data_IF_261389706332
#
_entry.id   IF_261389706332
#
_cell.length_a   1.000
_cell.length_b   1.000
_cell.length_c   1.000
_cell.angle_alpha   90.00
_cell.angle_beta   90.00
_cell.angle_gamma   90.00
#
_symmetry.space_group_name_H-M   'P 1'
#
loop_
_entity.id
_entity.type
_entity.pdbx_description
1 polymer ?
#
# COMPACT_ATOMS: atom_id res chain seq x y z
N UNK A 1 -17.15 -25.61 34.03
CA UNK A 1 -16.55 -24.52 33.78
C UNK A 1 -16.83 -23.97 32.08
N UNK A 2 -17.06 -23.25 32.27
CA UNK A 2 -17.64 -22.20 31.41
C UNK A 2 -16.55 -21.45 30.55
N UNK A 3 -15.80 -21.88 29.00
CA UNK A 3 -15.08 -21.16 28.11
C UNK A 3 -15.28 -20.37 27.72
N UNK A 4 -14.74 -19.01 28.61
CA UNK A 4 -14.89 -17.65 28.24
C UNK A 4 -14.95 -17.41 27.07
N UNK A 5 -15.64 -17.08 25.82
CA UNK A 5 -15.67 -16.70 24.84
C UNK A 5 -14.57 -15.76 24.25
N UNK A 6 -13.68 -15.55 23.49
CA UNK A 6 -12.60 -14.77 23.00
C UNK A 6 -13.38 -13.44 22.95
N UNK A 7 -12.72 -12.51 23.72
CA UNK A 7 -12.74 -11.14 23.51
C UNK A 7 -12.72 -10.50 22.57
N UNK A 8 -13.32 -9.70 21.44
CA UNK A 8 -12.81 -8.99 20.22
C UNK A 8 -11.86 -8.59 20.35
N UNK A 9 -10.65 -8.31 19.31
CA UNK A 9 -9.65 -7.34 19.52
C UNK A 9 -10.48 -5.75 19.38
N UNK A 10 -9.70 -5.32 20.29
CA UNK A 10 -10.16 -3.14 20.15
C UNK A 10 -11.29 -2.97 19.13
N UNK A 11 -12.48 -3.05 19.38
CA UNK A 11 -13.55 -2.76 19.20
C UNK A 11 -14.42 -1.36 19.68
N UNK A 12 -14.82 -0.39 18.55
CA UNK A 12 -15.63 0.65 19.31
C UNK A 12 -16.23 0.32 20.85
N UNK A 13 -17.26 0.67 21.28
CA UNK A 13 -18.29 0.96 22.43
C UNK A 13 -19.25 0.76 21.43
N UNK A 14 -20.38 -0.22 21.91
CA UNK A 14 -21.78 -0.40 20.81
C UNK A 14 -22.32 1.01 20.23
N UNK A 15 -22.47 1.72 21.08
CA UNK A 15 -22.57 3.08 20.45
C UNK A 15 -22.28 3.67 19.54
N UNK A 16 -21.00 4.01 19.87
CA UNK A 16 -19.70 4.43 18.88
C UNK A 16 -19.70 3.91 17.32
N UNK A 17 -19.52 2.23 17.94
CA UNK A 17 -20.09 1.68 16.17
C UNK A 17 -21.39 2.02 15.66
N UNK A 18 -22.59 1.82 16.20
CA UNK A 18 -23.64 2.59 15.89
C UNK A 18 -23.79 3.32 14.99
N UNK A 19 -22.98 4.62 16.10
CA UNK A 19 -22.87 5.93 15.02
C UNK A 19 -22.27 5.89 13.65
N UNK A 20 -20.87 5.11 13.82
CA UNK A 20 -20.49 4.81 12.23
C UNK A 20 -20.89 4.12 11.41
N UNK A 21 -22.20 3.26 11.72
CA UNK A 21 -22.33 2.50 11.19
C UNK A 21 -23.78 3.22 10.58
N UNK A 22 -24.44 3.75 11.10
CA UNK A 22 -25.68 4.97 10.80
C UNK A 22 -24.60 6.08 10.30
N UNK A 23 -23.88 6.49 9.72
CA UNK A 23 -23.57 7.56 9.01
C UNK A 23 -22.76 7.28 7.75
N UNK A 24 -22.02 5.47 7.77
CA UNK A 24 -21.91 5.26 6.21
C UNK A 24 -23.03 4.68 5.90
N UNK A 25 -24.22 4.04 6.37
CA UNK A 25 -25.79 3.76 6.09
C UNK A 25 -26.12 4.25 5.08
N UNK A 26 -25.95 5.95 5.87
CA UNK A 26 -27.06 6.85 5.33
C UNK A 26 -25.57 7.12 4.08
N UNK A 27 -24.43 7.50 3.87
CA UNK A 27 -23.85 7.84 2.51
C UNK A 27 -24.06 6.40 1.85
N UNK A 28 -24.22 5.35 1.75
CA UNK A 28 -24.51 4.13 1.17
C UNK A 28 -25.99 4.07 0.03
N UNK A 29 -26.71 4.80 1.19
CA UNK A 29 -28.36 4.52 0.89
C UNK A 29 -28.46 5.84 -0.17
N UNK A 30 -28.05 7.03 -0.10
CA UNK A 30 -27.73 8.62 -0.43
C UNK A 30 -27.30 8.30 -1.93
N UNK A 31 -26.00 7.63 -2.31
CA UNK A 31 -25.59 7.18 -3.08
C UNK A 31 -25.73 6.11 -4.20
N UNK A 32 -26.62 5.26 -4.11
CA UNK A 32 -27.54 4.18 -4.49
C UNK A 32 -28.64 4.61 -4.94
N UNK A 33 -29.44 5.75 -3.86
CA UNK A 33 -30.78 6.01 -4.38
C UNK A 33 -31.93 5.21 -3.55
N UNK A 34 -31.87 4.48 -2.58
CA UNK A 34 -31.97 3.70 -1.66
C UNK A 34 -33.57 4.88 -0.57
N UNK A 35 -34.77 4.98 -0.57
CA UNK A 35 -35.99 5.09 -0.08
C UNK A 35 -35.65 5.41 1.40
N UNK A 36 -36.00 6.13 2.05
CA UNK A 36 -36.43 6.02 3.93
C UNK A 36 -36.20 4.87 4.36
N UNK A 37 -37.22 4.08 4.00
CA UNK A 37 -38.19 2.56 4.20
C UNK A 37 -36.82 2.05 4.76
N UNK A 38 -35.73 1.81 3.08
CA UNK A 38 -34.89 0.85 2.78
C UNK A 38 -33.76 1.17 4.05
N UNK A 39 -33.67 2.07 3.84
CA UNK A 39 -32.46 2.45 4.57
C UNK A 39 -32.87 2.53 6.23
N UNK A 40 -34.17 2.67 6.46
CA UNK A 40 -34.42 2.61 8.11
C UNK A 40 -34.43 1.00 8.41
N UNK A 41 -34.98 0.04 7.45
CA UNK A 41 -35.18 -1.44 7.40
C UNK A 41 -33.62 -1.97 7.48
N UNK A 42 -32.55 -1.66 7.32
CA UNK A 42 -31.04 -1.97 7.47
C UNK A 42 -30.59 -0.91 8.66
N UNK A 43 -30.29 -0.12 8.72
CA UNK A 43 -30.39 0.52 9.91
C UNK A 43 -31.24 -0.64 11.38
N UNK A 44 -31.97 -0.72 11.23
CA UNK A 44 -32.81 -1.96 12.42
C UNK A 44 -32.05 -3.02 12.61
N UNK A 45 -31.80 -3.83 11.21
CA UNK A 45 -31.50 -5.02 11.31
C UNK A 45 -29.76 -4.74 11.74
N UNK A 46 -28.81 -3.97 11.91
CA UNK A 46 -27.35 -3.43 12.34
C UNK A 46 -28.21 -3.60 13.42
N UNK A 47 -28.87 -2.37 13.79
CA UNK A 47 -29.05 -2.19 15.56
C UNK A 47 -29.29 -4.13 16.27
N UNK A 48 -30.10 -4.60 15.32
CA UNK A 48 -30.37 -5.99 15.81
C UNK A 48 -29.51 -6.85 15.94
N UNK A 49 -28.16 -6.78 15.12
CA UNK A 49 -27.27 -7.38 15.25
C UNK A 49 -25.85 -7.37 15.95
N UNK A 50 -25.95 -5.97 16.39
CA UNK A 50 -24.93 -5.05 17.57
C UNK A 50 -25.38 -5.56 18.84
N UNK A 51 -26.41 -5.52 18.83
CA UNK A 51 -27.48 -5.88 20.36
C UNK A 51 -26.99 -7.35 21.13
N UNK A 52 -27.02 -8.39 19.44
CA UNK A 52 -26.85 -9.97 19.97
C UNK A 52 -25.48 -10.44 19.59
N UNK A 53 -24.68 -9.28 19.16
CA UNK A 53 -23.08 -10.08 18.95
C UNK A 53 -22.26 -9.34 19.09
N UNK A 54 -22.48 -8.10 19.47
CA UNK A 54 -21.39 -6.71 19.82
C UNK A 54 -20.44 -6.23 18.95
N UNK A 55 -21.33 -6.43 17.36
CA UNK A 55 -21.09 -6.22 16.12
C UNK A 55 -21.79 -6.16 14.79
N UNK A 56 -21.26 -6.12 13.99
CA UNK A 56 -22.74 -6.63 12.47
C UNK A 56 -21.42 -6.41 11.41
N UNK A 57 -22.08 -7.10 10.50
CA UNK A 57 -21.79 -7.88 9.46
C UNK A 57 -21.84 -7.08 7.84
N UNK A 58 -21.34 -6.14 7.11
CA UNK A 58 -21.35 -5.75 5.99
C UNK A 58 -21.43 -6.40 5.15
N UNK A 59 -22.76 -6.26 4.25
CA UNK A 59 -23.34 -7.12 2.83
C UNK A 59 -21.92 -6.91 1.95
N UNK A 60 -21.91 -7.36 1.29
CA UNK A 60 -20.62 -6.98 -0.06
C UNK A 60 -20.73 -6.20 -1.08
N UNK A 61 -21.77 -5.25 -0.97
CA UNK A 61 -22.12 -4.46 -2.08
C UNK A 61 -21.67 -3.25 -1.61
N UNK A 62 -22.10 -3.44 0.30
CA UNK A 62 -22.03 -2.33 1.37
C UNK A 62 -20.20 -2.67 1.45
N UNK A 63 -19.43 -3.36 1.70
CA UNK A 63 -18.17 -3.67 1.29
C UNK A 63 -17.32 -3.19 0.25
N UNK A 64 -17.90 -3.33 -0.98
CA UNK A 64 -17.08 -2.77 -1.80
C UNK A 64 -17.52 -1.41 -2.17
N UNK A 65 -18.66 -0.55 -1.59
CA UNK A 65 -18.57 0.88 -2.02
C UNK A 65 -17.99 1.03 -0.52
N UNK A 66 -17.83 0.79 0.70
CA UNK A 66 -16.94 1.27 1.60
C UNK A 66 -15.23 1.25 1.34
N UNK A 67 -14.45 0.24 0.37
CA UNK A 67 -13.38 -0.16 -0.26
C UNK A 67 -13.24 1.04 -1.52
N UNK A 68 -14.35 1.14 -1.94
CA UNK A 68 -14.08 2.26 -2.83
C UNK A 68 -14.24 3.79 -2.61
N UNK A 69 -14.97 4.46 -1.67
CA UNK A 69 -15.17 5.31 -0.84
C UNK A 69 -13.98 5.50 0.17
N UNK A 70 -13.27 4.47 0.76
CA UNK A 70 -12.19 4.66 1.01
C UNK A 70 -10.71 5.62 0.36
N UNK A 71 -10.67 4.68 -0.86
CA UNK A 71 -9.56 5.05 -1.60
C UNK A 71 -10.36 6.81 -2.57
N UNK A 72 -11.70 7.02 -2.48
CA UNK A 72 -11.56 8.75 -2.82
C UNK A 72 -11.10 9.38 -1.47
N UNK A 73 -11.01 9.17 -0.38
CA UNK A 73 -10.95 9.51 1.03
C UNK A 73 -9.76 9.48 1.11
N UNK A 74 -8.54 9.30 0.51
CA UNK A 74 -6.96 9.00 0.62
C UNK A 74 -6.60 10.00 0.23
N UNK A 75 -6.70 11.42 1.18
CA UNK A 75 -5.86 12.37 1.34
C UNK A 75 -4.38 12.67 0.62
N UNK A 76 -3.70 11.26 0.85
CA UNK A 76 -2.34 11.39 0.51
C UNK A 76 -2.22 10.48 -1.38
N UNK A 77 -3.05 10.00 -1.72
CA UNK A 77 -3.27 9.70 -3.13
C UNK A 77 -3.80 10.77 -4.39
N UNK A 78 -2.85 10.75 -5.00
CA UNK A 78 -2.83 11.89 -6.12
C UNK A 78 -3.24 10.36 -7.21
N UNK A 79 -3.27 9.47 -7.29
CA UNK A 79 -4.92 8.56 -8.26
C UNK A 79 -6.04 8.08 -8.46
N UNK A 80 -6.76 9.39 -7.20
CA UNK A 80 -7.89 9.24 -7.13
C UNK A 80 -8.88 8.75 -8.02
N UNK A 81 -8.77 9.40 -9.10
CA UNK A 81 -9.85 10.12 -10.44
C UNK A 81 -10.16 8.31 -10.71
N UNK A 82 -9.85 7.06 -10.69
CA UNK A 82 -9.98 5.57 -11.10
C UNK A 82 -11.00 4.95 -9.68
N UNK A 83 -11.64 5.36 -8.66
CA UNK A 83 -11.74 5.06 -7.37
C UNK A 83 -12.95 3.96 -7.54
N UNK A 84 -14.07 4.39 -8.92
CA UNK A 84 -15.43 3.39 -8.98
C UNK A 84 -14.53 2.15 -9.74
N UNK A 85 -13.22 2.24 -10.21
CA UNK A 85 -13.38 1.23 -11.03
C UNK A 85 -12.30 0.15 -10.25
N UNK A 86 -12.24 0.73 -8.94
CA UNK A 86 -11.49 -0.77 -8.10
C UNK A 86 -12.49 -1.67 -7.91
N UNK A 87 -12.00 -3.16 -8.09
CA UNK A 87 -12.38 -4.41 -8.61
C UNK A 87 -11.95 -4.79 -6.71
N UNK A 88 -13.15 -5.49 -5.72
CA UNK A 88 -13.28 -5.39 -4.59
C UNK A 88 -13.65 -6.98 -4.82
N UNK A 89 -12.62 -8.01 -4.05
CA UNK A 89 -12.68 -9.17 -3.75
C UNK A 89 -13.22 -9.66 -2.13
N UNK A 90 -14.64 -9.67 -2.31
CA UNK A 90 -14.75 -10.25 -0.63
C UNK A 90 -14.29 -11.52 0.02
N UNK A 91 -13.27 -11.59 0.24
CA UNK A 91 -12.71 -12.95 0.88
C UNK A 91 -12.79 -13.07 2.46
N UNK A 92 -13.51 -12.15 2.91
CA UNK A 92 -13.51 -12.48 4.65
C UNK A 92 -13.80 -14.04 5.10
N UNK A 93 -14.20 -14.97 3.88
CA UNK A 93 -13.94 -16.14 4.18
C UNK A 93 -12.69 -17.19 4.27
N UNK A 94 -11.84 -16.38 4.14
CA UNK A 94 -10.58 -16.69 3.75
C UNK A 94 -9.31 -16.07 4.61
N UNK A 95 -9.09 -17.37 5.52
CA UNK A 95 -8.53 -17.18 7.07
C UNK A 95 -7.38 -17.86 7.45
N UNK A 96 -6.96 -19.00 6.40
CA UNK A 96 -5.95 -20.36 6.31
C UNK A 96 -4.94 -19.93 5.38
N UNK A 97 -3.77 -19.62 6.10
CA UNK A 97 -2.70 -18.94 5.23
C UNK A 97 -2.52 -19.20 4.17
N UNK A 98 -2.06 -20.49 3.45
CA UNK A 98 -2.16 -21.33 2.38
C UNK A 98 -3.12 -20.71 1.50
N UNK A 99 -4.11 -20.91 1.53
CA UNK A 99 -5.55 -20.30 1.23
C UNK A 99 -5.27 -18.95 0.77
N UNK A 100 -4.74 -17.88 1.69
CA UNK A 100 -4.54 -16.34 1.75
C UNK A 100 -3.41 -16.20 0.90
N UNK A 101 -2.51 -17.05 0.89
CA UNK A 101 -1.42 -16.93 -0.31
C UNK A 101 -1.88 -17.46 -1.62
N UNK A 102 -2.75 -18.60 -1.79
CA UNK A 102 -3.28 -18.72 -3.24
C UNK A 102 -3.94 -17.82 -4.00
N UNK A 103 -4.71 -16.84 -3.07
CA UNK A 103 -5.43 -15.41 -3.33
C UNK A 103 -4.82 -14.25 -3.87
N UNK A 104 -3.78 -14.77 -2.53
CA UNK A 104 -2.90 -13.24 -3.58
C UNK A 104 -2.23 -13.37 -4.83
N UNK A 105 -1.92 -14.44 -4.63
CA UNK A 105 -1.13 -14.98 -5.69
C UNK A 105 -2.27 -14.85 -6.83
N UNK A 106 -3.56 -15.26 -7.26
CA UNK A 106 -4.22 -14.50 -7.92
C UNK A 106 -4.34 -13.35 -8.09
N UNK A 107 -4.68 -12.10 -7.02
CA UNK A 107 -4.50 -11.00 -6.96
C UNK A 107 -3.25 -10.53 -7.86
N UNK A 108 -2.17 -10.94 -7.80
CA UNK A 108 -1.06 -10.60 -8.48
C UNK A 108 -1.50 -11.12 -10.05
N UNK A 109 -1.08 -11.83 -10.28
CA UNK A 109 -2.03 -12.60 -11.82
C UNK A 109 -3.27 -11.24 -12.27
N UNK A 110 -4.28 -11.47 -11.70
CA UNK A 110 -5.56 -10.82 -12.39
C UNK A 110 -5.13 -8.94 -12.41
N UNK A 111 -4.33 -8.88 -11.43
CA UNK A 111 -4.59 -7.08 -11.04
C UNK A 111 -2.97 -6.83 -12.60
N UNK A 112 -2.56 -7.45 -12.69
CA UNK A 112 -1.41 -7.49 -13.74
C UNK A 112 -2.13 -7.43 -14.73
N UNK A 113 -2.48 -8.32 -15.59
CA UNK A 113 -3.49 -8.08 -16.81
C UNK A 113 -2.59 -8.42 -17.96
N UNK A 114 -1.63 -8.51 -18.02
CA UNK A 114 -0.82 -8.62 -19.25
C UNK A 114 -0.29 -7.71 -19.72
N UNK A 115 0.25 -6.62 -18.24
CA UNK A 115 0.49 -5.42 -18.52
C UNK A 115 -0.71 -4.38 -18.34
N UNK A 116 -1.70 -4.91 -18.70
CA UNK A 116 -3.02 -3.49 -18.46
C UNK A 116 -3.03 -3.46 -16.63
N UNK A 117 -2.77 -3.15 -16.30
CA UNK A 117 -2.94 -3.27 -14.76
C UNK A 117 -4.43 -2.82 -14.27
N UNK A 118 -5.08 -3.07 -14.00
CA UNK A 118 -6.27 -3.19 -12.99
C UNK A 118 -6.54 -2.35 -11.56
N UNK A 119 -7.38 -1.99 -11.19
CA UNK A 119 -7.15 -1.64 -9.80
C UNK A 119 -7.87 -2.84 -8.48
N UNK A 120 -7.24 -3.52 -7.80
CA UNK A 120 -8.19 -4.23 -7.17
C UNK A 120 -7.49 -4.49 -5.80
N UNK A 121 -8.32 -5.26 -4.69
CA UNK A 121 -8.82 -5.10 -3.15
C UNK A 121 -8.88 -6.03 -3.20
N UNK A 122 -8.01 -7.22 -2.19
CA UNK A 122 -8.36 -8.38 -1.60
C UNK A 122 -8.89 -8.25 -0.13
N UNK A 123 -10.04 -8.18 0.40
CA UNK A 123 -10.26 -8.27 1.98
C UNK A 123 -10.82 -9.34 2.20
N UNK A 124 -9.77 -9.82 3.21
CA UNK A 124 -9.20 -11.38 3.86
C UNK A 124 -10.02 -11.28 5.14
N UNK A 125 -10.50 -12.18 5.36
CA UNK A 125 -10.99 -13.07 6.78
C UNK A 125 -9.96 -12.27 8.24
N UNK A 126 -11.19 -12.47 9.49
CA UNK A 126 -10.49 -11.75 10.30
C UNK A 126 -9.33 -12.70 10.81
N UNK A 127 -8.63 -12.08 11.79
CA UNK A 127 -7.42 -12.93 12.41
C UNK A 127 -6.09 -13.18 11.28
N UNK A 128 -6.39 -13.16 10.04
CA UNK A 128 -5.43 -12.34 8.78
C UNK A 128 -4.57 -11.79 9.31
N UNK A 129 -3.32 -11.32 8.74
CA UNK A 129 -2.53 -10.56 8.61
C UNK A 129 -1.57 -10.69 7.56
N UNK A 130 -0.58 -9.74 7.09
CA UNK A 130 0.75 -9.93 5.91
C UNK A 130 1.07 -8.91 6.76
N UNK A 131 2.30 -9.54 6.70
CA UNK A 131 3.42 -8.71 7.74
C UNK A 131 4.13 -7.79 6.80
N UNK A 132 4.44 -8.29 5.51
CA UNK A 132 5.46 -7.29 4.48
C UNK A 132 3.95 -6.04 4.30
N UNK A 133 4.60 -5.20 4.00
CA UNK A 133 4.35 -3.68 4.05
C UNK A 133 3.70 -3.22 2.78
N UNK A 134 4.07 -4.41 1.49
CA UNK A 134 3.59 -4.52 0.01
C UNK A 134 4.05 -5.90 -0.12
N UNK A 135 3.42 -6.75 -1.59
CA UNK A 135 3.43 -8.12 -1.47
C UNK A 135 4.89 -8.03 -2.21
N UNK A 136 5.35 -6.90 -2.82
CA UNK A 136 6.50 -7.20 -3.66
C UNK A 136 7.37 -6.27 -3.71
N UNK A 137 8.25 -6.80 -2.68
CA UNK A 137 9.70 -6.12 -1.96
C UNK A 137 11.02 -7.09 -2.49
N UNK A 138 11.85 -5.78 -2.66
CA UNK A 138 13.46 -6.47 -2.47
C UNK A 138 14.10 -6.49 -0.89
N UNK A 139 14.65 -7.26 -1.03
CA UNK A 139 15.35 -7.63 0.97
C UNK A 139 16.75 -6.50 0.69
N UNK A 140 16.73 -6.05 1.61
CA UNK A 140 17.90 -5.30 2.59
C UNK A 140 18.97 -5.97 3.34
N UNK A 141 20.09 -6.12 3.07
CA UNK A 141 21.25 -7.08 3.89
C UNK A 141 22.34 -5.90 4.67
N UNK A 142 22.36 -6.11 6.29
CA UNK A 142 23.49 -5.28 6.81
C UNK A 142 24.52 -6.07 6.27
N UNK A 143 25.64 -5.19 6.09
CA UNK A 143 27.09 -5.41 5.98
C UNK A 143 27.26 -5.27 7.14
N UNK A 144 29.02 -6.05 7.02
CA UNK A 144 29.61 -6.06 8.58
C UNK A 144 30.38 -4.55 8.44
N UNK A 145 30.68 -3.91 7.50
CA UNK A 145 31.37 -2.25 6.86
C UNK A 145 29.75 -1.49 7.08
N UNK A 146 28.49 -1.84 7.87
CA UNK A 146 27.79 -0.76 8.36
C UNK A 146 26.79 -0.57 6.57
N UNK A 147 27.44 -0.65 5.48
CA UNK A 147 26.38 -0.95 4.22
C UNK A 147 25.62 -1.41 3.98
N UNK A 148 24.62 -1.99 3.21
CA UNK A 148 23.46 -2.35 2.70
C UNK A 148 23.43 -2.77 0.99
N UNK A 149 23.33 -3.69 1.38
CA UNK A 149 23.02 -4.45 -0.28
C UNK A 149 21.42 -4.53 -0.42
N UNK A 150 20.96 -4.25 -1.42
CA UNK A 150 19.57 -4.31 -1.79
C UNK A 150 18.74 -3.38 -1.23
N UNK A 151 17.52 -3.79 -0.59
CA UNK A 151 16.81 -1.78 -0.41
C UNK A 151 16.87 -1.62 1.09
N UNK A 152 17.67 -0.42 1.57
CA UNK A 152 18.03 -0.32 2.95
C UNK A 152 16.31 0.45 3.98
N UNK A 153 15.10 0.31 3.05
CA UNK A 153 14.20 0.58 3.57
C UNK A 153 14.07 -0.96 4.59
N UNK A 154 13.47 -1.84 3.47
CA UNK A 154 13.32 -3.45 4.27
C UNK A 154 14.65 -3.86 4.57
N UNK A 155 15.36 -3.21 5.31
CA UNK A 155 16.39 -4.48 6.08
C UNK A 155 15.77 -5.07 7.39
N UNK A 156 14.59 -4.23 8.40
CA UNK A 156 14.52 -4.57 9.46
C UNK A 156 13.22 -5.61 9.16
N UNK A 157 12.54 -5.95 7.78
CA UNK A 157 11.42 -6.87 7.55
C UNK A 157 12.46 -7.49 7.08
N UNK A 158 13.57 -7.83 6.58
CA UNK A 158 14.35 -9.20 6.19
C UNK A 158 15.12 -9.87 7.10
N UNK A 159 15.69 -8.79 8.27
CA UNK A 159 15.73 -9.57 8.92
C UNK A 159 14.59 -10.23 10.45
N UNK A 160 13.55 -10.18 10.42
CA UNK A 160 12.13 -10.28 10.64
C UNK A 160 11.67 -11.70 9.50
N UNK A 161 11.99 -11.53 8.35
CA UNK A 161 11.43 -13.28 7.47
C UNK A 161 12.68 -13.85 7.73
N UNK A 162 13.84 -13.62 8.04
CA UNK A 162 15.10 -13.99 8.49
C UNK A 162 14.66 -14.82 9.60
N UNK A 163 14.16 -14.32 11.01
CA UNK A 163 14.15 -15.22 12.09
C UNK A 163 13.05 -16.06 12.02
N UNK A 164 12.01 -15.54 11.47
CA UNK A 164 11.13 -16.54 10.85
C UNK A 164 11.14 -17.74 10.61
N UNK A 165 12.62 -18.02 9.71
CA UNK A 165 13.13 -18.85 9.09
C UNK A 165 13.24 -18.75 7.53
N UNK A 166 13.30 -17.63 6.92
CA UNK A 166 13.75 -17.54 5.75
C UNK A 166 15.48 -17.60 5.57
N UNK A 167 15.93 -18.08 4.81
CA UNK A 167 17.41 -18.24 4.79
C UNK A 167 17.60 -17.54 4.02
N UNK A 168 17.11 -16.50 3.66
CA UNK A 168 17.94 -15.21 2.86
C UNK A 168 17.78 -16.01 0.98
N UNK A 169 17.66 -14.49 0.29
CA UNK A 169 17.70 -14.58 -1.29
C UNK A 169 19.56 -14.96 -1.20
N UNK A 170 19.73 -14.87 -2.79
CA UNK A 170 21.21 -14.81 -3.33
C UNK A 170 22.01 -13.81 -2.47
N UNK A 171 21.63 -12.94 -2.39
CA UNK A 171 22.62 -12.06 -1.82
C UNK A 171 22.70 -10.68 -2.51
N UNK A 172 21.98 -10.53 -3.34
CA UNK A 172 21.49 -9.62 -4.65
C UNK A 172 20.84 -7.76 -4.09
N UNK A 173 21.32 -7.28 -5.15
CA UNK A 173 20.47 -5.69 -5.09
C UNK A 173 19.27 -6.06 -5.21
N UNK A 174 18.30 -7.41 -5.90
CA UNK A 174 17.47 -7.35 -5.81
C UNK A 174 17.16 -8.65 -5.41
N UNK A 175 16.93 -9.03 -4.77
CA UNK A 175 16.19 -10.05 -4.05
C UNK A 175 15.04 -9.97 -3.56
N UNK A 176 13.94 -11.27 -4.35
CA UNK A 176 12.68 -11.03 -3.94
C UNK A 176 12.01 -11.42 -2.60
N UNK A 177 11.35 -10.33 -1.27
CA UNK A 177 11.25 -11.24 -0.61
C UNK A 177 10.17 -12.10 -0.30
N UNK A 178 9.89 -13.24 0.10
CA UNK A 178 8.76 -14.01 0.80
C UNK A 178 7.70 -13.11 1.37
N UNK A 179 6.65 -13.75 1.06
CA UNK A 179 5.57 -13.15 2.16
C UNK A 179 5.24 -14.08 3.60
N UNK A 180 5.69 -13.52 4.73
CA UNK A 180 4.76 -13.47 5.91
C UNK A 180 3.56 -13.57 6.12
N UNK A 181 2.69 -14.43 6.26
CA UNK A 181 0.84 -14.36 6.21
C UNK A 181 0.78 -15.44 7.53
N UNK A 182 0.54 -14.47 8.65
CA UNK A 182 -0.22 -14.70 9.42
C UNK A 182 -1.98 -15.35 9.09
N UNK A 183 -2.56 -16.27 9.90
CA UNK A 183 -3.72 -16.71 10.09
C UNK A 183 -4.30 -18.17 10.99
N UNK A 184 -5.04 -17.97 11.64
CA UNK A 184 -5.52 -19.05 12.37
C UNK A 184 -4.41 -19.56 13.70
N UNK A 185 -3.78 -18.38 14.15
CA UNK A 185 -3.10 -18.56 15.03
C UNK A 185 -1.88 -19.00 14.61
N UNK A 186 -1.07 -19.40 13.02
CA UNK A 186 0.33 -19.77 12.50
C UNK A 186 0.62 -18.59 11.96
N UNK A 187 2.17 -18.36 11.44
CA UNK A 187 2.72 -17.74 10.28
C UNK A 187 3.44 -18.52 9.70
N UNK A 188 2.98 -18.58 7.92
CA UNK A 188 3.58 -19.36 7.25
C UNK A 188 4.38 -18.41 6.61
N UNK A 189 5.50 -18.94 5.91
CA UNK A 189 6.31 -18.04 5.02
C UNK A 189 6.06 -18.75 3.83
N UNK A 190 6.38 -18.02 2.65
CA UNK A 190 5.64 -18.41 1.37
C UNK A 190 6.92 -17.65 0.33
N UNK A 191 7.48 -18.12 -0.21
CA UNK A 191 7.93 -18.04 -1.67
C UNK A 191 7.38 -17.28 -2.98
N UNK A 192 7.44 -16.13 -3.79
CA UNK A 192 7.33 -15.84 -4.69
C UNK A 192 7.84 -16.73 -5.96
N UNK A 193 7.46 -17.34 -6.38
CA UNK A 193 7.68 -17.66 -7.69
C UNK A 193 7.88 -16.52 -9.11
N UNK A 194 8.89 -16.57 -9.83
CA UNK A 194 9.30 -15.78 -10.56
C UNK A 194 8.28 -15.04 -10.96
N UNK A 195 7.61 -16.14 -11.84
CA UNK A 195 6.25 -15.27 -13.17
C UNK A 195 5.57 -14.47 -12.43
N UNK A 196 5.40 -14.56 -11.12
CA UNK A 196 4.16 -13.42 -9.94
C UNK A 196 4.71 -12.50 -9.78
N UNK A 197 6.13 -12.14 -9.82
CA UNK A 197 6.90 -11.10 -9.50
C UNK A 197 6.74 -9.68 -10.44
N UNK A 198 6.55 -9.77 -11.49
CA UNK A 198 6.97 -9.24 -12.76
C UNK A 198 7.84 -7.98 -13.08
N UNK A 199 9.53 -8.22 -13.18
CA UNK A 199 10.26 -7.35 -12.75
C UNK A 199 10.13 -6.68 -13.86
N UNK A 200 10.56 -5.40 -14.28
CA UNK A 200 10.92 -4.39 -15.15
C UNK A 200 12.82 -3.92 -15.59
N UNK A 201 13.14 -4.81 -15.89
CA UNK A 201 14.78 -3.78 -15.98
C UNK A 201 14.45 -2.47 -16.77
N UNK A 202 15.26 -1.74 -16.06
CA UNK A 202 15.39 0.11 -16.37
C UNK A 202 16.19 0.15 -17.60
N UNK A 203 16.35 0.61 -18.31
CA UNK A 203 16.94 0.73 -19.27
C UNK A 203 16.57 2.01 -20.01
N UNK A 204 17.48 2.85 -20.77
CA UNK A 204 17.45 4.39 -21.19
C UNK A 204 17.39 4.69 -22.87
N UNK A 205 16.64 5.42 -23.08
CA UNK A 205 16.57 5.18 -24.88
C UNK A 205 17.52 5.49 -25.57
N UNK A 206 18.61 6.94 -24.77
CA UNK A 206 19.39 7.54 -25.79
C UNK A 206 21.24 7.08 -24.90
N UNK A 207 20.76 6.16 -23.85
CA UNK A 207 21.88 5.75 -23.10
C UNK A 207 22.10 4.75 -22.44
N UNK A 208 22.54 3.70 -23.40
CA UNK A 208 22.71 1.93 -23.29
C UNK A 208 23.45 1.90 -21.76
N UNK A 209 24.01 2.97 -21.28
CA UNK A 209 24.97 2.87 -20.10
C UNK A 209 24.34 2.84 -19.15
N UNK A 210 23.08 2.98 -18.98
CA UNK A 210 22.25 3.12 -17.45
C UNK A 210 21.79 1.58 -17.91
N UNK A 211 21.34 1.16 -19.01
CA UNK A 211 20.67 -0.39 -18.45
C UNK A 211 22.10 -1.18 -18.40
N UNK A 212 23.50 -0.82 -18.02
CA UNK A 212 24.74 -1.54 -17.81
C UNK A 212 24.45 -2.47 -16.38
N UNK A 213 23.74 -0.74 -15.89
CA UNK A 213 23.24 -0.89 -13.85
C UNK A 213 22.96 -1.75 -13.53
N UNK A 214 21.99 -2.62 -14.47
CA UNK A 214 21.38 -3.83 -13.94
C UNK A 214 19.82 -3.25 -13.11
N UNK A 215 20.01 -2.07 -12.87
CA UNK A 215 18.27 -1.79 -12.53
C UNK A 215 17.01 -2.40 -13.01
N UNK A 216 16.57 -2.48 -12.03
CA UNK A 216 14.76 -3.09 -11.93
C UNK A 216 14.14 -2.89 -11.08
N UNK A 217 12.79 -2.91 -11.78
CA UNK A 217 11.69 -2.54 -10.51
C UNK A 217 10.41 -3.80 -10.86
N UNK A 218 9.91 -3.66 -9.62
CA UNK A 218 8.27 -4.65 -10.17
C UNK A 218 7.26 -3.79 -10.67
N UNK A 219 6.42 -4.49 -11.63
CA UNK A 219 5.67 -3.78 -12.12
C UNK A 219 4.20 -3.48 -11.80
N UNK A 220 4.35 -3.87 -10.44
CA UNK A 220 2.74 -3.91 -9.60
C UNK A 220 2.83 -3.51 -8.14
N UNK A 221 2.47 -2.05 -7.59
CA UNK A 221 2.45 -1.65 -6.29
C UNK A 221 1.15 -2.52 -5.75
N UNK A 222 1.45 -3.18 -4.47
CA UNK A 222 0.47 -3.55 -4.10
C UNK A 222 0.97 -3.66 -2.61
N UNK A 223 0.13 -2.42 -2.02
CA UNK A 223 0.07 -2.26 -0.41
C UNK A 223 -0.57 -2.99 0.22
N UNK A 224 0.22 -4.07 1.59
CA UNK A 224 -0.59 -4.82 2.44
C UNK A 224 -0.61 -4.62 3.96
N UNK A 225 -0.27 -3.46 4.12
CA UNK A 225 0.39 -2.90 5.53
C UNK A 225 -0.95 -1.70 5.69
N UNK A 226 -2.03 -1.64 5.41
CA UNK A 226 -2.82 -0.85 5.37
C UNK A 226 -4.42 -1.76 6.07
N UNK A 227 -5.10 -1.36 7.09
CA UNK A 227 -6.21 -1.47 7.87
C UNK A 227 -7.25 -0.91 6.81
N UNK A 228 -8.45 -1.37 6.08
CA UNK A 228 -9.90 -0.68 4.99
C UNK A 228 -10.53 -0.76 6.77
N UNK A 229 -11.08 0.90 7.17
CA UNK A 229 -12.17 1.02 8.03
C UNK A 229 -13.11 1.26 6.97
N UNK A 230 -14.40 0.41 7.30
CA UNK A 230 -15.81 0.83 7.17
C UNK A 230 -17.05 0.66 8.20
N UNK A 231 -17.50 1.94 8.04
CA UNK A 231 -19.22 1.68 9.19
C UNK A 231 -18.15 1.34 10.67
N UNK A 232 -17.08 1.59 11.01
CA UNK A 232 -16.88 1.22 12.23
C UNK A 232 -16.23 -0.23 12.64
N UNK A 233 -16.39 -1.03 11.34
CA UNK A 233 -15.40 -2.17 11.17
C UNK A 233 -14.19 -1.75 10.78
N UNK A 234 -13.33 -2.89 11.20
CA UNK A 234 -11.73 -2.54 10.93
C UNK A 234 -11.44 -4.28 9.82
N UNK A 235 -10.61 -3.82 8.88
CA UNK A 235 -10.22 -4.86 7.91
C UNK A 235 -8.97 -5.21 7.80
N UNK A 236 -8.00 -5.88 8.71
CA UNK A 236 -6.59 -5.46 8.82
C UNK A 236 -5.94 -5.95 7.59
N UNK A 237 -6.43 -7.10 6.87
CA UNK A 237 -5.59 -7.72 5.54
C UNK A 237 -6.36 -7.46 4.39
N UNK A 238 -6.21 -6.01 4.04
CA UNK A 238 -6.92 -6.20 2.63
C UNK A 238 -5.84 -5.26 1.46
N UNK A 239 -4.87 -5.67 1.32
CA UNK A 239 -3.84 -5.65 -0.02
C UNK A 239 -5.05 -5.37 -0.58
N UNK A 240 -4.28 -3.83 -1.25
CA UNK A 240 -4.84 -3.10 -2.65
C UNK A 240 -3.81 -2.52 -3.53
N UNK A 241 -3.74 -2.94 -4.99
CA UNK A 241 -3.03 -2.03 -5.80
C UNK A 241 -3.87 -1.03 -6.99
N UNK A 242 -3.22 -0.05 -6.90
CA UNK A 242 -3.38 0.70 -8.24
C UNK A 242 -1.97 -0.04 -9.36
N UNK A 243 -1.48 1.30 -10.06
CA UNK A 243 -0.66 1.28 -11.10
C UNK A 243 0.59 2.35 -10.14
N UNK A 244 1.88 2.33 -10.50
CA UNK A 244 3.13 3.33 -10.22
C UNK A 244 2.46 4.61 -11.40
N UNK A 245 3.24 5.25 -10.21
CA UNK A 245 3.52 6.73 -11.10
C UNK A 245 5.50 6.61 -11.56
N UNK A 246 5.48 6.96 -12.03
CA UNK A 246 7.38 6.66 -12.87
C UNK A 246 8.28 7.16 -11.24
N UNK A 247 7.51 8.19 -11.26
CA UNK A 247 8.29 8.93 -9.96
C UNK A 247 8.73 8.61 -8.92
N UNK A 248 7.58 7.26 -8.50
CA UNK A 248 7.56 6.61 -6.89
C UNK A 248 8.62 5.80 -7.30
N UNK A 249 9.02 5.43 -8.80
CA UNK A 249 9.82 4.10 -8.77
C UNK A 249 11.39 4.90 -8.96
N UNK A 250 11.77 5.46 -10.34
CA UNK A 250 12.75 6.89 -10.14
C UNK A 250 13.14 7.82 -8.89
N UNK A 251 12.33 8.46 -8.88
CA UNK A 251 12.63 9.15 -7.61
C UNK A 251 12.79 9.19 -6.40
N UNK A 252 11.96 8.07 -5.82
CA UNK A 252 11.52 7.73 -4.17
C UNK A 252 12.41 6.09 -4.24
N UNK A 253 11.85 5.22 -5.28
CA UNK A 253 13.10 4.00 -4.68
C UNK A 253 14.26 4.01 -5.20
N UNK A 254 14.42 4.62 -6.34
CA UNK A 254 15.84 4.20 -6.78
C UNK A 254 16.87 5.14 -6.93
N UNK A 255 16.30 6.62 -6.28
CA UNK A 255 16.88 8.17 -6.44
C UNK A 255 17.23 8.01 -4.91
N UNK A 256 16.81 8.06 -3.94
CA UNK A 256 16.59 8.18 -2.47
C UNK A 256 18.06 7.74 -2.44
N UNK A 257 19.28 8.52 -1.30
CA UNK A 257 20.22 8.45 -0.36
C UNK A 257 19.91 7.37 0.67
N UNK A 258 19.06 7.29 1.39
CA UNK A 258 18.38 6.09 2.52
C UNK A 258 17.62 5.24 1.32
N UNK A 259 17.69 4.78 0.51
CA UNK A 259 17.29 3.85 -0.59
C UNK A 259 18.54 3.45 -1.12
N UNK A 260 18.25 3.27 -2.71
CA UNK A 260 19.01 2.75 -3.49
C UNK A 260 20.04 3.88 -4.47
N UNK A 261 20.24 4.96 -4.20
CA UNK A 261 21.01 5.95 -4.20
C UNK A 261 21.78 5.95 -5.88
N UNK A 262 20.83 5.56 -6.17
CA UNK A 262 21.30 5.17 -8.00
C UNK A 262 21.82 6.49 -9.13
N UNK A 263 21.82 7.56 -8.03
CA UNK A 263 21.73 8.90 -8.88
C UNK A 263 23.38 9.38 -9.27
N UNK A 264 24.80 9.03 -8.50
CA UNK A 264 26.23 8.80 -9.02
C UNK A 264 26.49 7.83 -9.81
N UNK A 265 25.56 6.82 -9.93
CA UNK A 265 25.84 5.69 -10.81
C UNK A 265 25.07 5.98 -12.31
N UNK A 266 24.01 6.66 -12.12
CA UNK A 266 23.46 7.49 -13.44
C UNK A 266 24.17 8.51 -13.91
N UNK A 267 24.45 9.27 -13.40
CA UNK A 267 25.10 10.35 -13.75
C UNK A 267 26.03 10.25 -14.57
N UNK A 268 27.48 9.22 -13.75
CA UNK A 268 28.59 8.48 -14.22
C UNK A 268 28.02 8.00 -15.53
N UNK A 269 27.12 7.09 -15.90
CA UNK A 269 26.80 6.48 -17.35
C UNK A 269 26.41 7.85 -18.60
N UNK A 270 25.95 8.80 -17.87
CA UNK A 270 25.37 9.36 -18.65
C UNK A 270 26.16 10.93 -18.92
N UNK A 271 27.75 10.54 -18.48
CA UNK A 271 28.93 11.50 -18.62
C UNK A 271 28.88 12.84 -17.97
N UNK A 272 28.24 12.51 -16.73
CA UNK A 272 27.95 13.84 -16.31
C UNK A 272 28.98 14.31 -15.37
N UNK A 273 29.39 15.83 -15.11
CA UNK A 273 30.23 16.35 -14.07
C UNK A 273 29.52 16.54 -13.11
N UNK A 274 30.33 15.74 -12.01
CA UNK A 274 29.54 15.42 -10.53
C UNK A 274 29.84 16.80 -9.50
N UNK A 275 30.64 17.61 -10.15
CA UNK A 275 31.26 18.67 -9.64
C UNK A 275 29.95 19.75 -8.81
N UNK A 276 29.66 20.31 -7.64
CA UNK A 276 28.77 21.23 -6.98
C UNK A 276 28.59 22.21 -8.23
N UNK A 277 27.24 22.61 -7.85
CA UNK A 277 26.68 23.58 -8.88
C UNK A 277 26.35 23.70 -10.42
N UNK A 278 26.86 22.19 -10.76
CA UNK A 278 26.47 21.48 -11.86
C UNK A 278 24.51 20.90 -12.63
N UNK A 279 23.99 21.11 -11.33
CA UNK A 279 22.93 20.34 -10.88
C UNK A 279 22.59 19.00 -12.29
N UNK A 280 24.02 18.22 -11.62
CA UNK A 280 24.15 16.72 -11.98
C UNK A 280 22.89 15.50 -11.32
N UNK A 281 22.65 16.21 -10.26
CA UNK A 281 21.53 15.37 -9.37
C UNK A 281 19.98 15.31 -10.26
N UNK A 282 19.88 16.58 -10.80
CA UNK A 282 18.54 17.11 -10.97
C UNK A 282 18.57 16.75 -12.53
N UNK A 283 19.64 16.60 -13.38
CA UNK A 283 19.72 16.16 -14.77
C UNK A 283 19.83 14.67 -14.93
N UNK A 284 20.66 13.78 -13.31
CA UNK A 284 20.23 12.31 -14.14
C UNK A 284 19.04 12.26 -13.10
N UNK A 285 18.25 12.59 -12.19
CA UNK A 285 17.01 12.56 -11.60
C UNK A 285 16.17 12.29 -13.17
N UNK A 286 15.99 13.82 -14.00
CA UNK A 286 15.22 13.51 -14.97
C UNK A 286 15.34 12.11 -16.08
N UNK A 287 16.80 12.28 -16.65
CA UNK A 287 16.96 10.95 -17.17
C UNK A 287 16.71 9.64 -16.46
N UNK A 288 16.26 9.27 -15.18
CA UNK A 288 15.90 8.53 -14.71
C UNK A 288 14.79 7.97 -14.81
N UNK A 289 13.95 9.04 -14.45
CA UNK A 289 12.80 9.12 -14.45
C UNK A 289 12.28 8.63 -16.33
N UNK A 290 12.82 9.12 -17.17
CA UNK A 290 12.68 8.85 -18.57
C UNK A 290 13.07 7.14 -18.76
N UNK A 291 14.15 6.78 -18.08
CA UNK A 291 14.62 5.39 -18.27
C UNK A 291 13.33 4.45 -18.15
N UNK A 292 12.22 4.88 -16.96
CA UNK A 292 11.61 4.57 -16.18
C UNK A 292 10.60 4.13 -16.69
N UNK A 293 9.77 5.14 -17.55
CA UNK A 293 8.47 5.36 -18.66
C UNK A 293 8.92 4.52 -19.77
N UNK A 294 10.32 5.11 -20.39
CA UNK A 294 10.49 3.93 -21.69
C UNK A 294 10.72 2.51 -21.24
N UNK A 295 11.60 1.69 -19.84
CA UNK A 295 11.54 0.65 -19.52
C UNK A 295 10.20 0.14 -19.62
N UNK A 296 9.22 0.49 -18.97
CA UNK A 296 7.88 -0.13 -19.03
C UNK A 296 6.76 0.17 -19.88
N UNK A 297 6.78 1.05 -21.05
CA UNK A 297 6.24 1.36 -22.53
C UNK A 297 6.60 0.67 -23.16
N UNK A 298 8.23 0.07 -23.19
CA UNK A 298 8.65 -1.36 -23.97
C UNK A 298 8.19 -2.47 -23.60
N UNK A 299 8.61 -2.65 -22.21
CA UNK A 299 7.61 -3.81 -21.57
C UNK A 299 5.84 -3.99 -21.74
N UNK A 300 5.20 -2.89 -22.13
CA UNK A 300 3.87 -3.02 -22.35
C UNK A 300 3.06 -2.93 -21.07
N UNK A 301 3.75 -2.63 -20.03
CA UNK A 301 3.00 -2.63 -18.72
C UNK A 301 2.57 -1.05 -18.29
N UNK A 302 1.59 -0.79 -17.95
CA UNK A 302 0.89 0.41 -17.24
C UNK A 302 1.52 0.58 -16.45
N UNK A 303 2.09 2.01 -17.09
CA UNK A 303 2.69 3.30 -15.40
C UNK A 303 1.84 4.39 -15.94
N UNK A 304 2.31 5.87 -15.26
CA UNK A 304 1.75 6.90 -15.42
C UNK A 304 2.87 7.73 -14.82
N UNK A 305 2.68 9.19 -15.80
CA UNK A 305 3.73 10.21 -15.46
C UNK A 305 2.95 11.34 -14.40
N UNK A 306 3.82 11.97 -13.64
CA UNK A 306 3.09 12.65 -12.61
C UNK A 306 3.04 13.94 -13.32
N UNK A 307 2.87 14.46 -14.86
CA UNK A 307 1.89 15.67 -15.39
C UNK A 307 0.66 14.54 -15.60
N UNK A 308 0.75 13.78 -16.23
CA UNK A 308 -0.84 13.09 -16.27
C UNK A 308 -1.45 12.50 -15.24
N UNK A 309 -1.19 12.40 -14.08
CA UNK A 309 -1.54 11.91 -13.05
C UNK A 309 -1.90 13.46 -12.28
N UNK A 310 -1.36 14.16 -12.60
CA UNK A 310 -1.96 15.75 -11.49
C UNK A 310 -2.65 16.12 -12.45
N UNK A 311 -2.98 16.16 -13.64
CA UNK A 311 -4.18 16.61 -14.52
C UNK A 311 -5.83 15.62 -14.19
N UNK A 312 -5.38 14.53 -14.11
CA UNK A 312 -6.42 13.57 -13.63
C UNK A 312 -6.79 13.76 -12.42
N UNK A 313 -5.82 14.39 -11.10
CA UNK A 313 -6.99 14.72 -10.10
C UNK A 313 -7.42 16.00 -10.09
N UNK A 314 -6.97 16.66 -10.75
CA UNK A 314 -7.52 18.37 -10.80
C UNK A 314 -9.09 17.59 -11.56
N UNK A 315 -9.08 17.10 -12.77
CA UNK A 315 -10.50 16.27 -12.77
C UNK A 315 -11.47 15.54 -12.13
N UNK A 316 -10.93 14.68 -10.89
CA UNK A 316 -11.00 14.17 -10.28
C UNK A 316 -12.09 15.36 -9.27
N UNK A 317 -11.08 16.35 -9.01
CA UNK A 317 -11.56 17.58 -8.02
C UNK A 317 -12.71 18.06 -8.78
N UNK A 318 -13.21 18.27 -9.91
CA UNK A 318 -14.05 19.10 -10.86
C UNK A 318 -15.31 17.92 -10.65
N UNK A 319 -14.94 16.54 -10.38
CA UNK A 319 -16.35 15.61 -10.61
C UNK A 319 -16.75 15.59 -9.17
N UNK A 320 -15.98 15.82 -7.68
CA UNK A 320 -16.40 15.53 -6.66
C UNK A 320 -16.98 16.94 -6.37
N UNK A 321 -16.93 18.31 -7.23
CA UNK A 321 -17.08 19.55 -6.76
C UNK A 321 -18.39 19.26 -7.44
N UNK A 322 -18.55 18.71 -8.69
CA UNK A 322 -19.81 18.76 -8.92
C UNK A 322 -20.76 17.68 -8.08
N UNK A 323 -20.45 17.08 -7.81
CA UNK A 323 -21.33 16.25 -6.92
C UNK A 323 -21.79 16.75 -5.49
N UNK A 324 -20.97 18.23 -5.04
CA UNK A 324 -21.20 18.90 -3.93
C UNK A 324 -20.26 18.28 -2.49
N UNK A 325 -19.36 17.46 -2.91
CA UNK A 325 -18.14 17.19 -2.09
C UNK A 325 -16.90 17.84 -2.05
N UNK A 326 -16.48 18.21 -0.74
CA UNK A 326 -14.71 18.77 -0.96
C UNK A 326 -13.79 18.00 -1.24
N UNK A 327 -12.81 18.02 -1.55
CA UNK A 327 -11.56 17.37 -2.02
C UNK A 327 -10.67 17.89 -0.63
N UNK A 328 -10.68 16.44 0.27
CA UNK A 328 -9.48 16.84 1.50
C UNK A 328 -8.01 16.20 0.30
N UNK A 329 -6.82 16.78 1.23
CA UNK A 329 -5.38 16.40 0.23
C UNK A 329 -3.98 16.60 1.46
N UNK A 330 -3.36 16.23 1.79
CA UNK A 330 -2.18 16.46 2.11
C UNK A 330 -1.45 16.78 0.84
N UNK A 331 -1.24 18.14 0.76
CA UNK A 331 -0.60 18.91 -0.75
C UNK A 331 0.82 18.39 -0.93
N UNK A 332 1.46 17.81 0.65
CA UNK A 332 2.90 17.36 0.66
C UNK A 332 3.22 16.35 -0.11
N UNK A 333 1.77 15.52 -0.12
CA UNK A 333 1.84 14.32 -0.73
C UNK A 333 0.88 14.07 -1.76
N UNK A 334 0.49 15.29 -2.37
CA UNK A 334 -0.24 15.37 -4.04
C UNK A 334 0.75 15.85 -4.94
N UNK A 335 1.38 16.92 -4.25
CA UNK A 335 2.53 17.18 -5.45
C UNK A 335 3.91 16.21 -5.84
N UNK A 336 4.07 16.38 -6.75
CA UNK A 336 5.27 15.11 -7.38
C UNK A 336 6.81 15.39 -6.57
N UNK A 337 7.86 14.71 -6.32
CA UNK A 337 8.79 14.83 -5.73
C UNK A 337 9.87 14.92 -7.07
N UNK A 338 9.27 15.50 -8.59
CA UNK A 338 10.11 15.90 -9.25
C UNK A 338 9.19 16.95 -10.08
N UNK A 339 9.80 18.01 -10.64
CA UNK A 339 9.25 19.64 -11.38
C UNK A 339 8.13 19.29 -10.80
N UNK A 340 7.51 20.08 -9.34
CA UNK A 340 6.08 19.98 -8.66
C UNK A 340 5.48 21.20 -9.12
N UNK A 341 6.40 22.57 -9.39
CA UNK A 341 6.02 23.91 -9.95
C UNK A 341 5.37 23.63 -11.23
N UNK A 342 5.96 22.57 -12.01
CA UNK A 342 5.35 22.92 -13.56
C UNK A 342 3.93 21.77 -13.46
N UNK A 343 3.15 21.61 -12.67
CA UNK A 343 2.34 20.67 -12.54
C UNK A 343 1.02 21.83 -11.82
N UNK A 344 -0.54 21.00 -12.41
CA UNK A 344 -1.60 22.08 -11.89
C UNK A 344 -1.87 22.10 -10.49
N UNK A 345 -1.37 20.95 -9.93
CA UNK A 345 -1.72 20.66 -8.09
C UNK A 345 -0.71 21.79 -7.29
N UNK A 346 0.76 22.30 -7.74
CA UNK A 346 1.39 23.28 -7.40
C UNK A 346 0.46 24.36 -6.85
N UNK A 347 -0.26 24.78 -7.45
CA UNK A 347 -1.02 25.98 -6.83
C UNK A 347 -2.22 25.99 -6.00
N UNK A 348 -2.48 24.95 -6.17
CA UNK A 348 -3.96 24.57 -5.08
C UNK A 348 -3.29 24.52 -3.41
N UNK A 349 -4.31 24.25 -2.55
CA UNK A 349 -4.35 24.14 -1.23
C UNK A 349 -5.50 23.25 -0.81
N UNK A 350 -5.43 22.43 0.09
CA UNK A 350 -6.05 21.25 0.39
C UNK A 350 -6.29 21.49 2.23
N UNK A 351 -7.20 21.55 2.57
CA UNK A 351 -7.20 20.66 3.75
C UNK A 351 -6.80 19.44 4.16
N UNK A 352 -5.80 19.35 4.98
CA UNK A 352 -5.87 17.95 5.37
C UNK A 352 -6.79 17.00 6.68
N UNK A 353 -6.55 15.79 6.34
CA UNK A 353 -7.77 15.38 6.98
C UNK A 353 -8.12 13.68 6.67
N UNK A 354 -8.18 12.80 7.74
CA UNK A 354 -8.73 11.93 7.39
C UNK A 354 -9.85 11.85 7.33
N UNK A 355 -11.26 11.08 5.98
CA UNK A 355 -12.35 10.88 6.14
C UNK A 355 -12.62 9.42 6.10
N UNK A 356 -13.64 8.75 6.81
CA UNK A 356 -14.23 7.16 6.91
C UNK A 356 -15.04 7.29 5.84
N UNK A 357 -15.66 6.10 4.80
CA UNK A 357 -14.62 5.02 5.10
C UNK A 357 -13.11 5.29 4.73
N UNK A 358 -12.32 4.47 5.07
CA UNK A 358 -10.89 4.61 4.94
C UNK A 358 -9.40 4.09 4.84
N UNK A 359 -8.61 3.84 4.96
CA UNK A 359 -7.43 3.47 4.77
C UNK A 359 -6.64 3.87 5.58
N UNK A 360 -6.28 3.14 6.82
CA UNK A 360 -5.32 3.35 7.55
C UNK A 360 -4.35 2.59 8.12
N UNK A 361 -2.84 3.61 8.61
CA UNK A 361 -1.78 2.72 8.41
C UNK A 361 -2.05 2.05 9.70
N UNK A 362 -0.91 0.63 9.83
CA UNK A 362 -0.73 -0.26 11.02
C UNK A 362 0.81 -0.31 11.45
N UNK A 363 0.54 -0.46 12.46
CA UNK A 363 2.00 -0.72 13.00
C UNK A 363 2.69 -2.12 12.48
N UNK A 364 3.23 -1.85 12.27
CA UNK A 364 3.98 -3.71 11.35
C UNK A 364 4.20 -4.68 12.22
N UNK A 365 3.45 -6.01 11.88
CA UNK A 365 3.77 -7.21 12.75
C UNK A 365 5.14 -6.88 13.35
N UNK A 366 6.21 -6.76 12.42
CA UNK A 366 7.75 -6.98 13.20
C UNK A 366 8.07 -5.90 14.09
N UNK A 367 7.10 -5.04 14.39
CA UNK A 367 7.36 -4.01 15.67
C UNK A 367 6.87 -4.17 16.61
N UNK A 368 5.53 -5.13 16.55
CA UNK A 368 5.01 -5.17 17.72
C UNK A 368 5.56 -6.28 18.96
N UNK A 369 6.38 -7.75 18.00
CA UNK A 369 7.03 -8.51 18.59
C UNK A 369 7.85 -7.79 19.40
N UNK A 370 8.81 -6.63 19.35
CA UNK A 370 9.68 -5.85 20.26
C UNK A 370 8.97 -5.41 21.25
N UNK A 371 7.61 -5.15 21.59
CA UNK A 371 7.10 -4.20 22.74
C UNK A 371 6.38 -5.56 23.21
N UNK A 372 6.06 -6.66 23.19
CA UNK A 372 5.79 -7.78 24.05
C UNK A 372 7.19 -8.54 24.57
N UNK A 373 8.47 -8.25 24.16
CA UNK A 373 9.35 -8.98 24.75
C UNK A 373 9.80 -8.46 26.26
N UNK A 374 8.71 -9.24 27.24
CA UNK A 374 9.15 -8.68 28.62
C UNK A 374 9.86 -10.12 28.84
N UNK A 375 11.21 -10.05 30.10
CA UNK A 375 11.64 -11.12 30.21
C UNK A 375 10.52 -11.33 31.59
N UNK A 376 10.34 -12.69 31.26
CA UNK A 376 9.39 -13.20 32.34
C UNK A 376 10.00 -13.62 33.76
N UNK A 377 11.29 -13.60 34.03
CA UNK A 377 12.17 -14.06 35.18
C UNK A 377 11.85 -12.14 35.71
N UNK A 378 12.14 -10.92 35.25
CA UNK A 378 12.54 -10.13 36.01
C UNK A 378 11.02 -8.31 35.54
N UNK A 379 9.97 -8.70 34.23
CA UNK A 379 9.34 -7.97 33.84
C UNK A 379 9.69 -7.03 33.21
N UNK A 380 10.62 -7.07 32.62
CA UNK A 380 11.49 -5.63 31.78
C UNK A 380 11.71 -5.72 30.75
N UNK A 381 10.87 -5.14 29.90
CA UNK A 381 10.67 -5.35 28.30
C UNK A 381 12.77 -4.98 27.81
N UNK A 382 13.05 -5.59 26.96
CA UNK A 382 14.53 -5.67 26.58
C UNK A 382 14.33 -4.42 25.46
N UNK A 383 15.35 -3.70 25.78
CA UNK A 383 15.40 -2.73 25.39
C UNK A 383 15.38 -0.61 25.78
N UNK A 384 15.22 -1.44 27.66
CA UNK A 384 15.39 0.12 28.37
C UNK A 384 16.74 -0.02 28.48
N UNK A 385 17.39 0.61 28.06
CA UNK A 385 18.89 1.30 28.77
C UNK A 385 18.57 1.85 29.69
N UNK A 386 19.43 1.14 31.10
CA UNK A 386 19.66 1.97 32.30
C UNK A 386 20.47 3.07 32.14
N UNK A 387 20.28 3.95 32.98
CA UNK A 387 21.06 5.64 32.98
C UNK A 387 21.95 4.77 34.13
#
# INVERSE_FOLDING_TARGET
MSAAAPRPPSGLAPDALLAEAERFLHLYADEHGHGPREREARLAEVRAEVARTGTYTLRTAELAHGARVAWRNSSRCVGRLPWRALEVRDLRHVTHPDDVFAYLMAHLHDALGGGRIRPVISILGPGVRVHNDQLLRYAGYRQPGGTVVGDPQNVALTDHLRRLGWAGGPGTAFDVLPLAIEGRGRVGLYCLPEDATCQVPITHPDCPGVGELGLRWFALPVLSNLTLEVGGLSFPAAPFNGWYLQTEIAARNLADEGRYDALPAVARALGLDLSPRRLWRDRALVELNVAVLHSFDRAGIRITDHHAVTRQFVRFEAEEQRAGRAVRGRWSWLIPPLSPATTPVWHRSYTDGEERPGYVAQTPAWQEERAEAVCPFTGRRQGAAAD
#
